data_IF_487493994138
#
_entry.id   IF_487493994138
#
_cell.length_a   1.000
_cell.length_b   1.000
_cell.length_c   1.000
_cell.angle_alpha   90.00
_cell.angle_beta   90.00
_cell.angle_gamma   90.00
#
_symmetry.space_group_name_H-M   'P 1'
#
loop_
_entity.id
_entity.type
_entity.pdbx_description
1 polymer ?
#
# COMPACT_ATOMS: atom_id res chain seq x y z
N UNK A 1 -2.43 -4.15 38.74
CA UNK A 1 -2.58 -3.66 37.68
C UNK A 1 -2.75 -5.04 37.10
N UNK A 2 -4.34 -4.85 36.17
CA UNK A 2 -4.94 -5.71 35.78
C UNK A 2 -4.25 -6.84 34.58
N UNK A 3 -3.65 -8.03 34.87
CA UNK A 3 -3.00 -8.72 33.22
C UNK A 3 -3.53 -8.43 31.94
N UNK A 4 -4.95 -8.32 31.81
CA UNK A 4 -5.51 -8.71 30.93
C UNK A 4 -5.45 -6.97 30.03
N UNK A 5 -4.99 -5.88 30.82
CA UNK A 5 -5.17 -4.63 30.28
C UNK A 5 -3.81 -4.79 30.06
N UNK A 6 -2.72 -4.90 30.63
CA UNK A 6 -1.52 -5.48 30.21
C UNK A 6 -1.02 -5.97 28.72
N UNK A 7 -1.64 -7.10 28.81
CA UNK A 7 -1.97 -7.87 27.56
C UNK A 7 -2.18 -7.46 26.90
N UNK A 8 -3.78 -6.87 26.45
CA UNK A 8 -4.00 -5.59 25.56
C UNK A 8 -3.01 -4.49 25.23
N UNK A 9 -2.52 -3.79 26.34
CA UNK A 9 -2.16 -2.80 26.21
C UNK A 9 -0.81 -3.03 24.87
N UNK A 10 -0.01 -4.25 25.51
CA UNK A 10 0.55 -4.96 24.74
C UNK A 10 0.46 -5.27 22.98
N UNK A 11 -0.63 -6.05 22.77
CA UNK A 11 -0.80 -6.38 21.75
C UNK A 11 -1.18 -5.02 20.82
N UNK A 12 -1.91 -4.19 21.57
CA UNK A 12 -2.03 -2.65 20.52
C UNK A 12 -0.82 -2.01 20.16
N UNK A 13 -0.04 -2.28 21.05
CA UNK A 13 1.45 -1.75 20.70
C UNK A 13 2.50 -2.20 19.88
N UNK A 14 2.39 -3.62 19.66
CA UNK A 14 3.37 -4.45 18.24
C UNK A 14 2.32 -4.59 17.28
N UNK A 15 0.93 -3.59 17.36
CA UNK A 15 0.29 -3.87 16.18
C UNK A 15 -0.01 -5.48 15.46
N UNK A 16 -0.18 -6.27 16.66
CA UNK A 16 -0.96 -7.82 16.59
C UNK A 16 -2.35 -7.68 16.14
N UNK A 17 -3.32 -6.33 16.65
CA UNK A 17 -4.24 -6.12 16.13
C UNK A 17 -4.60 -5.27 14.69
N UNK A 18 -3.68 -4.82 14.00
CA UNK A 18 -3.45 -4.30 12.98
C UNK A 18 -4.67 -4.49 11.67
N UNK A 19 -4.54 -5.73 11.60
CA UNK A 19 -5.68 -5.89 10.19
C UNK A 19 -7.27 -5.79 11.08
N UNK A 20 -7.34 -6.58 12.16
CA UNK A 20 -8.81 -6.54 12.94
C UNK A 20 -8.92 -4.57 12.83
N UNK A 21 -8.60 -4.34 13.34
CA UNK A 21 -8.47 -2.74 13.44
C UNK A 21 -8.97 -1.89 11.90
N UNK A 22 -7.80 -2.32 11.02
CA UNK A 22 -8.12 -1.84 10.10
C UNK A 22 -9.82 -2.36 9.15
N UNK A 23 -9.98 -3.72 9.50
CA UNK A 23 -11.45 -4.35 9.17
C UNK A 23 -12.25 -3.52 10.15
N UNK A 24 -12.83 -3.46 10.99
CA UNK A 24 -13.62 -2.94 11.84
C UNK A 24 -13.52 -1.41 10.89
N UNK A 25 -12.32 -0.34 10.68
CA UNK A 25 -12.61 0.79 10.20
C UNK A 25 -13.04 0.85 8.49
N UNK A 26 -12.98 -0.21 8.32
CA UNK A 26 -13.66 -0.31 6.75
C UNK A 26 -15.15 -0.99 6.67
N UNK A 27 -15.48 -1.80 7.86
CA UNK A 27 -17.18 -1.98 8.05
C UNK A 27 -17.67 -0.94 8.08
N UNK A 28 -17.15 -0.10 9.11
CA UNK A 28 -17.30 1.07 9.50
C UNK A 28 -17.71 2.18 8.30
N UNK A 29 -17.22 2.38 7.36
CA UNK A 29 -17.05 2.96 6.09
C UNK A 29 -18.33 1.55 4.74
N UNK A 30 -18.31 1.00 5.00
CA UNK A 30 -19.48 -0.16 4.53
C UNK A 30 -18.40 -0.52 3.65
N UNK A 31 -17.63 -1.04 4.04
CA UNK A 31 -16.89 -2.06 3.16
C UNK A 31 -17.28 -3.67 3.43
N UNK A 32 -17.74 -4.18 2.73
CA UNK A 32 -17.30 -5.93 2.79
C UNK A 32 -16.28 -6.60 2.71
N UNK A 33 -15.70 -6.74 3.91
CA UNK A 33 -14.20 -7.02 4.33
C UNK A 33 -14.05 -8.70 4.94
N UNK A 34 -12.98 -9.50 3.70
CA UNK A 34 -12.22 -11.07 4.08
C UNK A 34 -11.04 -10.42 4.63
N UNK A 35 -10.94 -11.20 5.50
CA UNK A 35 -9.53 -11.23 6.17
C UNK A 35 -8.89 -12.61 5.82
N UNK A 36 -7.03 -12.85 5.72
CA UNK A 36 -6.21 -13.82 5.54
C UNK A 36 -6.57 -14.70 4.77
N UNK A 37 -7.04 -13.61 3.29
CA UNK A 37 -7.37 -14.71 2.01
C UNK A 37 -6.33 -15.35 1.48
N UNK A 38 -6.34 -16.60 1.22
CA UNK A 38 -5.70 -17.53 0.31
C UNK A 38 -6.17 -17.59 -1.18
N UNK A 39 -5.12 -17.06 -1.90
CA UNK A 39 -5.20 -16.93 -3.20
C UNK A 39 -4.18 -18.03 -4.01
N UNK A 40 -4.79 -18.74 -4.68
CA UNK A 40 -4.05 -19.90 -5.24
C UNK A 40 -3.51 -19.03 -6.14
N UNK A 41 -2.37 -19.19 -6.79
CA UNK A 41 -1.62 -19.02 -8.03
C UNK A 41 0.00 -20.39 -8.24
N UNK A 42 -0.54 -21.11 -9.23
CA UNK A 42 0.18 -22.49 -9.97
C UNK A 42 -0.13 -23.30 -8.43
N UNK A 43 0.48 -23.84 -7.86
CA UNK A 43 0.83 -24.94 -7.55
C UNK A 43 1.01 -24.27 -5.99
N UNK A 44 1.06 -23.07 -5.68
CA UNK A 44 1.30 -22.02 -4.19
C UNK A 44 0.13 -21.39 -3.92
N UNK A 45 0.02 -20.82 -2.63
CA UNK A 45 -1.04 -19.94 -2.06
C UNK A 45 -0.08 -18.99 -1.53
N UNK A 46 -0.79 -17.43 -2.05
CA UNK A 46 -0.25 -16.38 -1.49
C UNK A 46 -1.81 -15.52 -0.84
N UNK A 47 -1.41 -15.62 0.62
CA UNK A 47 -2.15 -14.82 1.39
C UNK A 47 -1.67 -13.52 1.23
N UNK A 48 -2.81 -12.74 1.21
CA UNK A 48 -3.20 -11.23 1.94
C UNK A 48 -4.12 -11.27 2.85
N UNK A 49 -3.84 -10.08 3.74
CA UNK A 49 -4.17 -10.46 5.03
C UNK A 49 -5.55 -9.76 5.42
N UNK A 50 -6.14 -8.50 4.21
CA UNK A 50 -7.44 -8.05 4.05
C UNK A 50 -7.25 -7.70 2.36
N UNK A 51 -8.81 -8.32 2.28
CA UNK A 51 -9.58 -7.99 0.73
C UNK A 51 -11.19 -7.47 1.12
N UNK A 52 -10.75 -6.50 0.45
CA UNK A 52 -12.17 -5.16 1.11
C UNK A 52 -13.11 -4.42 -0.15
N UNK A 53 -14.35 -4.80 0.11
CA UNK A 53 -14.74 -4.20 -1.51
C UNK A 53 -15.94 -3.48 -0.60
N UNK A 54 -16.33 -2.23 -0.92
CA UNK A 54 -17.20 -1.04 -1.03
C UNK A 54 -18.69 -1.34 -2.41
N UNK A 55 -17.99 -1.43 -3.80
CA UNK A 55 -18.94 -1.59 -4.81
C UNK A 55 -18.09 -2.22 -5.48
N UNK A 56 -19.18 -3.11 -6.29
CA UNK A 56 -19.56 -3.99 -7.08
C UNK A 56 -17.80 -3.70 -7.95
N UNK A 57 -17.28 -4.89 -8.38
CA UNK A 57 -16.20 -4.77 -9.33
C UNK A 57 -14.82 -3.87 -8.78
N UNK A 58 -14.77 -3.52 -7.65
CA UNK A 58 -13.31 -3.15 -7.20
C UNK A 58 -12.87 -3.44 -5.71
N UNK A 59 -12.26 -4.14 -5.49
CA UNK A 59 -11.40 -4.53 -4.70
C UNK A 59 -9.94 -4.18 -4.03
N UNK A 60 -10.09 -3.73 -3.02
CA UNK A 60 -9.07 -3.08 -2.27
C UNK A 60 -8.24 -4.10 -1.70
N UNK A 61 -7.21 -4.82 -1.88
CA UNK A 61 -5.97 -5.81 -1.33
C UNK A 61 -5.16 -4.91 -0.34
N UNK A 62 -5.02 -5.13 0.69
CA UNK A 62 -4.68 -4.62 1.72
C UNK A 62 -3.60 -5.51 2.75
N UNK A 63 -2.28 -4.81 2.43
CA UNK A 63 -1.10 -5.64 3.48
C UNK A 63 -0.63 -4.72 4.93
N UNK A 64 -1.42 -5.51 5.67
CA UNK A 64 -0.95 -4.92 7.21
C UNK A 64 0.20 -5.18 7.49
N UNK A 65 1.09 -4.44 8.18
CA UNK A 65 2.67 -4.78 8.52
C UNK A 65 2.69 -3.89 9.73
N UNK A 66 2.61 -4.84 11.30
CA UNK A 66 2.45 -4.36 12.65
C UNK A 66 4.29 -3.80 12.54
N UNK A 67 4.67 -2.59 13.53
CA UNK A 67 5.50 -2.24 13.74
C UNK A 67 5.70 -1.92 15.37
N UNK A 68 7.03 -1.93 16.21
CA UNK A 68 6.75 -1.41 17.79
C UNK A 68 6.34 -0.08 17.69
N UNK A 69 5.74 0.44 18.66
CA UNK A 69 5.60 2.11 18.97
C UNK A 69 7.04 2.95 18.59
N UNK A 70 8.21 2.24 18.73
CA UNK A 70 9.61 2.94 18.80
C UNK A 70 9.99 2.83 17.28
N UNK A 71 8.89 2.44 16.51
CA UNK A 71 9.76 2.37 14.89
C UNK A 71 8.75 3.03 14.10
N UNK A 72 10.06 3.54 12.97
CA UNK A 72 9.50 4.32 11.92
C UNK A 72 10.08 4.18 10.92
N UNK A 73 8.65 4.04 9.51
CA UNK A 73 9.48 3.83 8.41
C UNK A 73 9.99 5.20 7.65
N UNK A 74 11.17 4.64 7.62
CA UNK A 74 11.59 5.82 6.57
C UNK A 74 11.64 5.41 5.06
N UNK A 75 11.23 6.60 4.59
CA UNK A 75 11.32 6.32 2.90
C UNK A 75 12.50 7.12 2.24
N UNK A 76 12.67 7.35 1.42
CA UNK A 76 13.09 7.94 0.62
C UNK A 76 12.76 8.48 -0.85
N UNK A 77 12.56 10.19 -0.88
CA UNK A 77 12.32 10.72 -2.06
C UNK A 77 13.68 11.22 -2.84
N UNK A 78 13.86 10.56 -4.22
CA UNK A 78 14.63 11.21 -5.06
C UNK A 78 14.84 12.52 -5.49
N UNK A 79 15.74 13.36 -6.06
CA UNK A 79 15.79 14.62 -7.04
C UNK A 79 14.85 14.48 -8.26
N UNK A 80 13.93 15.12 -8.22
CA UNK A 80 12.79 14.84 -9.69
C UNK A 80 13.14 15.85 -10.61
N UNK A 81 14.70 15.67 -11.43
CA UNK A 81 14.18 14.98 -12.89
C UNK A 81 13.02 14.87 -13.48
N UNK A 82 12.24 15.66 -12.94
CA UNK A 82 10.52 15.02 -13.28
C UNK A 82 10.30 14.69 -14.78
N UNK A 83 10.13 12.53 -14.76
CA UNK A 83 9.71 12.27 -15.37
C UNK A 83 8.14 12.11 -15.88
N UNK A 84 7.11 12.89 -16.15
CA UNK A 84 5.75 13.00 -16.10
C UNK A 84 5.64 11.89 -16.73
N UNK A 85 6.02 10.50 -17.03
CA UNK A 85 5.83 9.53 -17.57
C UNK A 85 5.87 8.40 -16.63
N UNK A 86 6.08 8.43 -15.48
CA UNK A 86 6.34 7.17 -13.99
C UNK A 86 4.58 7.55 -13.30
N UNK A 87 3.65 8.13 -14.28
CA UNK A 87 2.26 8.30 -13.80
C UNK A 87 1.73 7.72 -14.94
N UNK A 88 0.92 6.88 -14.75
CA UNK A 88 -0.35 6.83 -15.25
C UNK A 88 -1.43 5.97 -14.78
N UNK A 89 -2.25 6.73 -14.60
CA UNK A 89 -3.59 6.97 -13.18
C UNK A 89 -4.31 6.27 -14.40
N UNK A 90 -4.51 5.90 -15.65
CA UNK A 90 -5.47 5.47 -16.79
C UNK A 90 -5.00 4.14 -16.39
N UNK A 91 -5.57 3.18 -15.71
CA UNK A 91 -5.60 1.80 -15.15
C UNK A 91 -5.07 0.98 -16.66
N UNK A 92 -3.83 0.56 -15.34
CA UNK A 92 -2.81 -0.61 -15.85
C UNK A 92 -3.97 -1.80 -16.10
N UNK A 93 -4.24 -2.06 -17.41
CA UNK A 93 -4.46 -3.18 -17.79
C UNK A 93 -3.27 -4.77 -17.10
N UNK A 94 -4.16 -5.26 -16.92
CA UNK A 94 -2.76 -6.53 -15.97
C UNK A 94 -2.79 -7.61 -17.23
N UNK A 95 -1.53 -7.87 -18.07
CA UNK A 95 -1.51 -8.53 -18.99
C UNK A 95 -2.02 -9.97 -19.13
N UNK A 96 -2.98 -10.51 -20.31
CA UNK A 96 -3.33 -12.12 -19.87
C UNK A 96 -4.37 -12.40 -18.60
N UNK A 97 -5.16 -11.18 -18.70
CA UNK A 97 -6.09 -10.79 -17.41
C UNK A 97 -7.31 -9.83 -17.86
N UNK A 98 -8.21 -9.83 -17.38
CA UNK A 98 -9.23 -8.93 -17.12
C UNK A 98 -9.50 -8.00 -15.79
N UNK A 99 -8.35 -8.20 -15.25
CA UNK A 99 -8.11 -6.51 -14.26
C UNK A 99 -7.30 -6.03 -14.40
N UNK A 100 -7.71 -4.62 -13.90
CA UNK A 100 -6.63 -3.25 -13.74
C UNK A 100 -6.44 -3.23 -12.72
N UNK A 101 -5.50 -2.41 -12.59
CA UNK A 101 -5.06 -1.72 -11.32
C UNK A 101 -4.79 -0.31 -11.57
N UNK A 102 -6.07 -0.03 -10.26
CA UNK A 102 -5.59 1.71 -9.78
C UNK A 102 -4.54 1.96 -9.08
N UNK A 103 -4.49 3.55 -9.31
CA UNK A 103 -3.30 3.69 -8.35
C UNK A 103 -3.72 5.25 -7.96
N UNK A 104 -3.23 5.47 -6.85
CA UNK A 104 -3.61 7.27 -6.37
C UNK A 104 -2.71 8.42 -7.26
N UNK A 105 -3.68 9.24 -7.04
CA UNK A 105 -2.91 10.51 -7.61
C UNK A 105 -2.57 11.07 -6.38
N UNK A 106 -1.48 11.59 -6.11
CA UNK A 106 -0.75 12.43 -5.23
C UNK A 106 -1.48 13.38 -5.13
N UNK A 107 -1.28 14.40 -3.65
CA UNK A 107 -2.01 15.47 -3.77
C UNK A 107 -1.08 16.40 -4.64
N UNK A 108 -1.37 17.95 -5.01
CA UNK A 108 -0.74 18.91 -5.28
C UNK A 108 0.07 19.73 -4.70
N UNK A 109 0.13 18.93 -3.28
CA UNK A 109 1.47 19.65 -2.39
C UNK A 109 2.21 18.32 -1.60
N UNK A 110 1.84 17.48 -2.35
CA UNK A 110 2.65 16.40 -1.65
C UNK A 110 3.17 15.44 -3.41
N UNK A 111 3.29 16.12 -4.52
CA UNK A 111 3.30 15.84 -5.46
C UNK A 111 5.01 14.75 -5.70
N UNK A 112 5.24 13.35 -5.06
CA UNK A 112 6.41 12.83 -5.07
C UNK A 112 6.02 11.22 -4.85
N UNK A 113 6.90 10.69 -4.81
CA UNK A 113 6.63 8.58 -4.72
C UNK A 113 8.31 8.92 -4.22
N UNK A 114 8.16 7.99 -2.95
CA UNK A 114 9.39 7.24 -2.76
C UNK A 114 9.37 5.73 -3.08
N UNK A 115 10.92 5.91 -3.55
CA UNK A 115 11.36 4.36 -4.24
C UNK A 115 11.68 3.18 -3.23
N UNK A 116 12.87 3.53 -2.14
CA UNK A 116 13.23 3.02 -0.95
C UNK A 116 12.59 3.37 -0.10
N UNK A 117 12.53 2.28 1.06
CA UNK A 117 12.30 2.25 2.77
C UNK A 117 12.61 1.18 3.54
N UNK A 118 12.67 1.70 4.44
CA UNK A 118 13.07 0.35 5.76
C UNK A 118 12.45 0.73 6.91
N UNK A 119 12.00 0.21 7.92
CA UNK A 119 11.58 0.32 9.38
C UNK A 119 13.02 0.41 10.45
N UNK A 120 13.03 1.81 10.49
CA UNK A 120 14.20 2.06 12.27
C UNK A 120 13.37 1.89 13.29
N UNK A 121 13.88 1.72 14.59
CA UNK A 121 13.61 1.69 15.71
C UNK A 121 14.54 2.39 16.79
N UNK A 122 14.11 3.77 17.09
CA UNK A 122 14.41 4.67 17.76
C UNK A 122 15.26 3.65 19.36
N UNK A 123 16.39 4.24 19.52
CA UNK A 123 17.09 3.48 20.71
C UNK A 123 17.95 4.79 21.53
N UNK A 124 17.43 4.99 22.62
CA UNK A 124 17.81 6.29 22.76
C UNK A 124 17.93 7.31 22.19
N UNK A 125 18.91 8.21 21.57
CA UNK A 125 18.87 8.85 20.71
C UNK A 125 19.59 8.10 19.09
N UNK A 126 19.56 7.21 18.70
CA UNK A 126 20.49 6.70 17.55
C UNK A 126 18.65 6.16 16.87
N UNK A 127 18.65 5.84 16.04
CA UNK A 127 17.83 5.32 14.86
C UNK A 127 18.79 3.68 14.28
N UNK A 128 18.07 3.25 14.64
CA UNK A 128 19.05 1.71 14.31
C UNK A 128 17.91 0.52 13.38
N UNK A 129 18.36 0.35 12.02
CA UNK A 129 17.54 -0.09 11.11
C UNK A 129 17.23 -1.67 12.00
N UNK A 130 15.99 -2.47 11.91
CA UNK A 130 15.48 -3.17 12.17
C UNK A 130 16.27 -4.77 12.19
N UNK A 131 16.55 -5.19 13.01
CA UNK A 131 17.68 -6.55 13.22
C UNK A 131 17.36 -7.52 11.66
N UNK A 132 18.10 -8.06 11.33
CA UNK A 132 17.97 -9.04 10.16
C UNK A 132 17.12 -10.71 10.82
N UNK A 133 17.07 -10.50 11.98
CA UNK A 133 16.11 -12.07 12.59
C UNK A 133 14.69 -11.83 12.41
N UNK A 134 13.88 -11.03 12.31
CA UNK A 134 13.01 -10.01 11.44
C UNK A 134 12.50 -10.61 10.09
N UNK A 135 13.41 -11.30 9.17
CA UNK A 135 13.93 -11.91 8.09
C UNK A 135 13.48 -11.39 6.52
N UNK A 136 14.03 -10.80 6.36
CA UNK A 136 13.60 -9.74 5.19
C UNK A 136 12.87 -8.77 5.25
N UNK A 137 13.48 -7.43 5.01
CA UNK A 137 13.02 -6.32 5.65
C UNK A 137 10.81 -6.23 5.07
N UNK A 138 10.55 -5.92 6.63
CA UNK A 138 9.19 -6.41 6.56
C UNK A 138 8.27 -5.74 5.63
N UNK A 139 8.86 -4.04 5.19
CA UNK A 139 8.02 -3.48 4.49
C UNK A 139 8.23 -3.60 2.99
N UNK A 140 9.78 -4.02 2.65
CA UNK A 140 9.80 -5.09 1.07
C UNK A 140 9.08 -6.34 1.13
N UNK A 141 8.59 -6.85 1.74
CA UNK A 141 7.96 -8.53 1.90
C UNK A 141 6.32 -7.89 1.85
N UNK A 142 5.71 -6.86 2.20
CA UNK A 142 5.00 -6.58 2.02
C UNK A 142 4.69 -5.81 0.54
N UNK A 143 5.67 -5.28 -0.05
CA UNK A 143 5.84 -4.81 -1.25
C UNK A 143 5.43 -5.83 -2.24
N UNK A 144 6.55 -7.04 -1.83
CA UNK A 144 6.50 -8.81 -2.65
C UNK A 144 5.40 -9.67 -2.63
N UNK A 145 4.42 -9.60 -1.20
CA UNK A 145 3.44 -10.36 -0.97
C UNK A 145 2.20 -9.61 -1.79
N UNK A 146 2.01 -8.29 -1.53
CA UNK A 146 1.20 -7.38 -2.60
C UNK A 146 1.59 -7.85 -4.15
N UNK A 147 2.47 -7.84 -4.73
CA UNK A 147 2.73 -8.06 -6.37
C UNK A 147 2.27 -9.21 -6.67
N UNK A 148 2.54 -10.34 -5.89
CA UNK A 148 2.23 -11.54 -5.92
C UNK A 148 0.56 -11.79 -5.92
N UNK A 149 -0.01 -11.15 -4.87
CA UNK A 149 -1.32 -11.58 -4.38
C UNK A 149 -2.25 -10.86 -5.83
N UNK A 150 -1.59 -9.47 -6.21
CA UNK A 150 -2.22 -8.68 -7.65
C UNK A 150 -2.03 -9.63 -8.68
N UNK A 151 -1.02 -10.39 -8.98
CA UNK A 151 -0.55 -11.43 -10.04
C UNK A 151 -1.59 -12.51 -9.77
N UNK A 152 -1.52 -13.29 -8.80
CA UNK A 152 -2.77 -14.45 -8.35
C UNK A 152 -4.20 -14.03 -8.80
N UNK A 153 -4.32 -13.08 -8.16
CA UNK A 153 -5.92 -12.78 -8.51
C UNK A 153 -6.29 -12.41 -9.94
N UNK A 154 -5.21 -11.89 -10.87
CA UNK A 154 -5.48 -12.00 -12.61
C UNK A 154 -5.44 -12.75 -13.09
N UNK A 155 -4.68 -13.75 -12.71
CA UNK A 155 -4.56 -15.39 -13.10
C UNK A 155 -6.02 -16.08 -13.10
N UNK A 156 -6.31 -15.88 -11.70
CA UNK A 156 -7.16 -17.10 -11.15
C UNK A 156 -8.79 -16.94 -11.59
N UNK A 157 -8.91 -15.63 -11.43
CA UNK A 157 -10.68 -15.43 -11.74
C UNK A 157 -10.59 -14.71 -12.87
N UNK A 158 -10.25 -15.30 -14.05
CA UNK A 158 -10.21 -15.56 -15.86
C UNK A 158 -11.76 -15.67 -15.67
N UNK A 159 -12.97 -15.20 -15.71
CA UNK A 159 -14.23 -15.56 -16.29
C UNK A 159 -14.37 -14.37 -17.61
N UNK A 160 -14.02 -14.81 -18.56
CA UNK A 160 -13.92 -14.20 -19.75
C UNK A 160 -15.40 -13.74 -20.79
N UNK A 161 -16.45 -13.98 -19.93
CA UNK A 161 -17.37 -13.98 -20.42
C UNK A 161 -17.98 -12.78 -19.49
N UNK A 162 -17.61 -12.14 -18.56
CA UNK A 162 -18.28 -11.06 -17.68
C UNK A 162 -17.98 -9.80 -18.24
N UNK A 163 -18.95 -9.18 -18.73
CA UNK A 163 -19.08 -8.34 -19.81
C UNK A 163 -19.09 -6.56 -19.37
N UNK A 164 -18.17 -6.17 -20.15
CA UNK A 164 -18.13 -4.58 -19.71
C UNK A 164 -17.41 -3.67 -19.16
N UNK A 165 -17.51 -4.16 -17.73
CA UNK A 165 -16.66 -3.43 -16.56
C UNK A 165 -15.67 -4.14 -15.91
N UNK A 166 -14.23 -4.03 -16.45
CA UNK A 166 -13.09 -4.60 -15.63
C UNK A 166 -12.75 -4.44 -14.53
N UNK A 167 -12.91 -5.66 -13.74
CA UNK A 167 -12.76 -5.39 -11.69
C UNK A 167 -11.29 -4.53 -12.18
N UNK A 168 -11.40 -3.84 -10.87
CA UNK A 168 -10.33 -3.25 -10.32
C UNK A 168 -9.67 -3.67 -8.84
N UNK A 169 -8.34 -3.86 -9.06
CA UNK A 169 -7.75 -4.00 -7.68
C UNK A 169 -7.01 -2.57 -7.10
N UNK A 170 -7.06 -2.02 -6.01
CA UNK A 170 -6.67 -1.32 -5.09
C UNK A 170 -5.36 -1.70 -4.02
N UNK A 171 -4.59 -1.52 -4.85
CA UNK A 171 -3.12 -2.00 -3.55
C UNK A 171 -2.73 -1.02 -2.57
N UNK A 172 -3.11 -1.30 -1.07
CA UNK A 172 -2.40 -0.28 0.11
C UNK A 172 -1.55 -1.70 0.93
N UNK A 173 -0.32 -0.44 1.27
CA UNK A 173 -0.04 -1.27 2.65
C UNK A 173 -0.78 -0.18 3.71
N UNK A 174 -1.23 -0.94 5.12
CA UNK A 174 -1.35 0.01 6.21
C UNK A 174 -0.05 -0.92 7.21
N UNK A 175 0.58 0.51 8.22
CA UNK A 175 1.71 0.16 9.26
C UNK A 175 0.72 1.08 10.23
N UNK A 176 1.31 0.79 11.49
CA UNK A 176 0.67 1.46 12.75
C UNK A 176 2.59 2.39 13.15
N UNK A 177 3.23 2.43 11.71
CA UNK A 177 4.79 2.96 11.99
C UNK A 177 4.14 4.83 11.13
N UNK A 178 5.51 5.58 12.46
CA UNK A 178 5.33 6.77 11.81
C UNK A 178 6.18 6.61 10.59
N UNK A 179 5.44 7.53 9.24
CA UNK A 179 6.01 7.54 8.20
C UNK A 179 7.01 9.03 8.05
N UNK A 180 8.19 8.96 7.79
CA UNK A 180 9.01 9.67 7.72
C UNK A 180 10.04 9.58 6.37
N UNK A 181 10.05 10.74 5.75
CA UNK A 181 10.06 11.22 4.29
C UNK A 181 11.54 11.37 4.45
N UNK A 182 12.74 11.58 3.77
CA UNK A 182 13.92 12.34 3.58
C UNK A 182 13.73 12.69 2.33
N UNK A 183 13.64 13.68 1.76
CA UNK A 183 13.90 14.32 0.26
C UNK A 183 15.17 14.91 0.25
N UNK A 184 15.66 14.04 -0.74
CA UNK A 184 16.86 14.40 -1.68
C UNK A 184 17.17 15.51 -2.69
N UNK A 185 16.07 15.85 -2.80
CA UNK A 185 15.80 16.74 -4.22
C UNK A 185 16.98 17.93 -4.42
N UNK A 186 17.38 18.83 -2.54
CA UNK A 186 18.32 19.07 -2.33
C UNK A 186 19.39 18.67 -1.47
N UNK A 187 20.31 17.69 -2.70
CA UNK A 187 21.25 16.45 -1.87
C UNK A 187 22.38 17.16 -0.78
N UNK A 188 22.44 18.39 -1.04
CA UNK A 188 23.26 19.19 -0.17
C UNK A 188 22.76 19.54 0.83
N UNK A 189 21.77 19.43 1.44
CA UNK A 189 20.81 19.87 2.39
C UNK A 189 19.23 18.72 2.59
N UNK A 190 19.35 17.73 2.54
CA UNK A 190 17.78 16.90 2.43
C UNK A 190 17.11 17.60 3.80
N UNK A 191 16.01 17.68 3.37
CA UNK A 191 14.85 17.98 3.87
C UNK A 191 13.86 16.43 4.64
N UNK A 192 13.64 16.78 5.86
CA UNK A 192 13.06 15.69 6.68
C UNK A 192 11.61 16.08 6.86
N UNK A 193 10.33 15.32 6.86
CA UNK A 193 9.15 15.76 7.02
C UNK A 193 8.57 13.78 7.33
N UNK A 194 7.49 14.20 8.49
CA UNK A 194 6.69 13.49 8.27
C UNK A 194 4.97 13.12 8.20
N UNK A 195 4.73 12.17 7.57
CA UNK A 195 3.45 12.09 6.71
C UNK A 195 2.54 11.06 7.22
N UNK A 196 1.33 11.23 7.00
CA UNK A 196 -0.09 10.23 7.28
C UNK A 196 -0.42 9.44 6.30
N UNK A 197 0.60 9.30 4.96
CA UNK A 197 0.54 9.04 3.95
C UNK A 197 1.33 8.93 2.96
N UNK A 198 2.21 8.24 1.99
CA UNK A 198 3.11 8.07 0.90
C UNK A 198 2.62 7.06 -0.53
N UNK A 199 2.86 7.64 -1.18
CA UNK A 199 2.81 6.79 -2.52
C UNK A 199 4.93 6.69 -2.46
N UNK A 200 4.25 4.82 -2.71
CA UNK A 200 5.88 4.16 -2.82
C UNK A 200 5.60 3.78 -3.90
N UNK A 201 6.63 3.76 -4.93
CA UNK A 201 7.14 2.93 -6.30
C UNK A 201 7.83 1.79 -6.27
N UNK A 202 7.57 0.72 -6.49
CA UNK A 202 7.49 -0.84 -6.34
C UNK A 202 8.24 -1.13 -7.96
N UNK A 203 9.18 -1.49 -8.26
CA UNK A 203 9.47 -2.50 -9.61
C UNK A 203 8.08 -3.49 -9.54
N UNK A 204 7.84 -3.59 -10.92
CA UNK A 204 7.08 -4.93 -11.31
C UNK A 204 7.42 -5.70 -11.79
N UNK A 205 9.01 -5.64 -12.19
CA UNK A 205 9.75 -6.95 -13.32
C UNK A 205 9.72 -8.21 -13.04
N UNK A 206 9.29 -9.09 -13.67
CA UNK A 206 9.49 -10.36 -13.36
C UNK A 206 8.05 -10.92 -12.66
N UNK A 207 7.17 -10.00 -11.82
CA UNK A 207 6.27 -10.52 -11.10
C UNK A 207 4.96 -10.48 -11.68
N UNK A 208 4.44 -8.85 -12.38
CA UNK A 208 3.35 -8.36 -12.58
C UNK A 208 3.72 -8.00 -14.70
N UNK A 209 3.23 -7.98 -15.10
CA UNK A 209 3.17 -7.72 -16.25
C UNK A 209 1.71 -6.68 -16.56
N UNK A 210 2.18 -5.47 -16.89
CA UNK A 210 1.36 -4.53 -17.33
C UNK A 210 0.91 -4.32 -18.78
N UNK A 211 0.20 -4.75 -19.47
CA UNK A 211 -0.30 -4.43 -20.99
C UNK A 211 -0.43 -2.82 -20.99
N UNK A 212 -0.27 -2.27 -21.40
CA UNK A 212 -0.48 -0.77 -22.03
C UNK A 212 -1.95 -0.98 -23.17
N UNK A 213 -2.75 -0.84 -23.06
CA UNK A 213 -3.79 -1.01 -24.65
C UNK A 213 -2.77 -0.49 -25.67
N UNK A 214 -1.73 0.35 -26.24
CA UNK A 214 -0.89 0.35 -27.21
C UNK A 214 0.58 0.88 -27.22
N UNK A 215 0.59 1.50 -26.14
CA UNK A 215 2.11 2.05 -25.98
C UNK A 215 2.95 2.07 -24.60
N UNK A 216 4.10 1.19 -24.55
CA UNK A 216 5.32 1.11 -23.48
C UNK A 216 4.56 0.22 -22.30
N UNK A 217 5.45 -0.81 -22.23
CA UNK A 217 5.50 -1.49 -20.68
C UNK A 217 5.84 -0.51 -19.55
N UNK A 218 4.99 -1.01 -18.47
CA UNK A 218 5.12 -0.25 -17.46
C UNK A 218 5.97 -1.30 -16.43
N UNK A 219 7.20 -1.11 -15.70
CA UNK A 219 8.42 -1.42 -14.88
C UNK A 219 7.86 -1.23 -13.66
N UNK A 220 6.83 -0.03 -13.04
CA UNK A 220 6.88 -0.38 -11.73
C UNK A 220 5.20 0.19 -11.54
N UNK A 221 4.67 -0.07 -10.38
CA UNK A 221 3.31 0.34 -9.68
C UNK A 221 3.56 1.35 -8.36
N UNK A 222 2.64 2.38 -8.69
CA UNK A 222 2.51 3.19 -6.83
C UNK A 222 1.46 2.66 -6.54
N UNK A 223 2.30 2.23 -5.21
CA UNK A 223 0.84 1.74 -4.19
C UNK A 223 1.09 2.89 -3.13
N UNK A 224 0.07 2.96 -2.42
CA UNK A 224 -0.46 3.68 -1.42
C UNK A 224 0.14 3.04 0.24
N UNK A 225 0.94 3.81 0.78
CA UNK A 225 1.35 3.50 2.40
C UNK A 225 0.30 4.33 3.40
N UNK A 226 -0.28 3.84 4.01
CA UNK A 226 -0.76 4.46 5.08
C UNK A 226 -0.90 4.40 6.38
N UNK A 227 -0.47 4.86 7.24
CA UNK A 227 -0.59 4.57 8.83
C UNK A 227 -1.86 4.62 9.55
N UNK A 228 -2.06 3.85 10.21
CA UNK A 228 -3.93 3.20 10.89
C UNK A 228 -4.47 4.18 11.18
N UNK A 229 -3.55 5.16 12.11
CA UNK A 229 -4.29 5.79 12.73
C UNK A 229 -5.35 7.05 12.24
N UNK A 230 -4.70 7.04 10.67
CA UNK A 230 -5.41 7.86 9.20
C UNK A 230 -6.06 7.06 8.66
N UNK A 231 -6.75 5.99 8.80
CA UNK A 231 -7.08 5.10 8.05
C UNK A 231 -8.97 5.76 7.75
N UNK A 232 -9.07 6.07 9.37
CA UNK A 232 -10.29 6.68 8.97
C UNK A 232 -11.01 8.09 8.24
N UNK A 233 -9.62 8.82 8.53
CA UNK A 233 -9.46 10.33 7.77
C UNK A 233 -9.54 9.87 6.16
N UNK A 234 -8.30 9.06 6.18
CA UNK A 234 -8.37 8.97 4.63
C UNK A 234 -9.81 8.21 3.87
N UNK A 235 -10.21 7.57 4.17
CA UNK A 235 -11.23 6.98 4.22
C UNK A 235 -12.82 7.84 3.90
N UNK A 236 -12.49 9.22 4.60
CA UNK A 236 -13.60 10.30 4.28
C UNK A 236 -13.27 10.94 3.36
N UNK A 237 -12.20 11.00 2.72
CA UNK A 237 -11.38 12.13 2.23
C UNK A 237 -11.29 11.56 0.67
N UNK A 238 -11.03 10.28 0.86
CA UNK A 238 -10.91 9.43 -0.47
C UNK A 238 -11.97 9.81 -1.94
N UNK A 239 -11.95 10.37 -3.15
CA UNK A 239 -12.35 9.80 -4.33
C UNK A 239 -12.33 9.31 -5.07
N UNK A 240 -13.20 8.48 -5.93
CA UNK A 240 -13.19 7.98 -7.07
C UNK A 240 -13.78 8.45 -8.23
N UNK A 241 -12.64 8.61 -9.01
CA UNK A 241 -13.21 9.40 -10.53
C UNK A 241 -13.34 7.79 -11.51
N UNK A 242 -14.65 8.13 -11.99
CA UNK A 242 -15.07 7.58 -13.21
C UNK A 242 -14.52 6.42 -14.02
N UNK A 243 -12.62 7.00 -14.50
CA UNK A 243 -11.57 6.42 -15.08
C UNK A 243 -10.84 5.80 -14.00
N UNK A 244 -10.57 5.37 -13.07
CA UNK A 244 -10.20 4.14 -11.72
C UNK A 244 -9.19 5.36 -11.29
N UNK A 245 -9.41 6.80 -11.73
CA UNK A 245 -8.29 7.19 -11.07
C UNK A 245 -9.05 7.52 -9.55
N UNK A 246 -7.95 7.21 -8.34
CA UNK A 246 -8.32 7.81 -6.71
C UNK A 246 -7.66 8.98 -6.44
N UNK A 247 -8.31 9.88 -5.78
CA UNK A 247 -7.60 11.18 -5.95
C UNK A 247 -7.50 11.19 -4.28
N UNK A 248 -7.19 12.26 -3.38
CA UNK A 248 -6.86 11.77 -1.95
C UNK A 248 -7.03 13.54 -1.44
N UNK A 249 -8.14 14.30 -1.63
CA UNK A 249 -8.39 15.31 -0.71
C UNK A 249 -7.96 15.57 0.38
N UNK A 250 -6.78 15.98 0.75
CA UNK A 250 -6.01 16.76 2.45
C UNK A 250 -7.70 17.57 2.65
N UNK A 251 -8.17 17.06 3.90
CA UNK A 251 -8.65 17.96 4.82
C UNK A 251 -7.94 18.24 5.38
N UNK A 252 -8.22 19.87 5.31
CA UNK A 252 -6.92 21.16 6.05
C UNK A 252 -6.16 20.70 6.94
N UNK A 253 -4.52 21.02 6.86
CA UNK A 253 -3.60 20.35 7.23
C UNK A 253 -3.84 21.41 8.88
#
# INVERSE_FOLDING_TARGET
MDDDKLILDAANSYGFNLEFRAKKILEEKSFSVLMNQLIKNEDEFVEVDIKAAQYQGREWLIECKGAANSSYLILIKEDNGIDPKMYNTRRHAIKDSNYRIAQFKPDENQYFFTFTGDFFNKTGNQLKKAAKNDFENNFFKAQNQMLSAIKAISVTDVDKNKSRDFPIIIPIIITNAKLWVIDYNNSSAPQVSQYKWALHKIPTKNNLYIAPKNEREFDSISILVLNIEYLEEFLSNYSFCEDGEITVSNGSL
#
